data_IF_922819490826
#
_entry.id   IF_922819490826
#
_cell.length_a   1.000
_cell.length_b   1.000
_cell.length_c   1.000
_cell.angle_alpha   90.00
_cell.angle_beta   90.00
_cell.angle_gamma   90.00
#
_symmetry.space_group_name_H-M   'P 1'
#
loop_
_entity.id
_entity.type
_entity.pdbx_description
1 polymer ?
#
# COMPACT_ATOMS: atom_id res chain seq x y z
N UNK A 1 24.61 -1.18 -24.87
CA UNK A 1 23.77 -1.66 -24.00
C UNK A 1 24.94 -1.66 -22.77
N UNK A 2 24.57 -1.28 -21.81
CA UNK A 2 24.81 -1.03 -20.39
C UNK A 2 25.18 -2.47 -19.89
N UNK A 3 26.42 -2.94 -18.84
CA UNK A 3 25.69 -4.02 -18.09
C UNK A 3 24.69 -3.66 -17.19
N UNK A 4 24.52 -3.11 -16.46
CA UNK A 4 23.10 -3.35 -15.61
C UNK A 4 21.93 -3.83 -16.35
N UNK A 5 21.66 -3.39 -17.67
CA UNK A 5 20.34 -3.59 -18.55
C UNK A 5 20.75 -5.16 -19.37
N UNK A 6 22.30 -4.98 -19.56
CA UNK A 6 22.58 -7.28 -19.90
C UNK A 6 22.17 -7.87 -18.52
N UNK A 7 22.02 -7.21 -17.33
CA UNK A 7 22.54 -8.61 -15.84
C UNK A 7 20.34 -8.00 -15.56
N UNK A 8 19.63 -6.94 -16.10
CA UNK A 8 18.32 -7.34 -15.94
C UNK A 8 17.64 -8.02 -16.71
N UNK A 9 17.92 -8.00 -18.27
CA UNK A 9 17.65 -8.84 -19.24
C UNK A 9 18.51 -10.99 -19.01
N UNK A 10 19.23 -10.90 -18.33
CA UNK A 10 19.72 -12.23 -18.14
C UNK A 10 18.92 -12.52 -16.63
N UNK A 11 18.59 -11.76 -15.99
CA UNK A 11 17.61 -11.96 -14.66
C UNK A 11 15.76 -11.71 -15.24
N UNK A 12 15.63 -11.84 -16.35
CA UNK A 12 14.05 -12.58 -17.24
C UNK A 12 13.30 -11.16 -17.23
N UNK A 13 13.79 -9.77 -17.05
CA UNK A 13 13.57 -8.64 -17.49
C UNK A 13 13.43 -8.46 -18.91
N UNK A 14 12.32 -7.74 -19.59
CA UNK A 14 12.15 -7.73 -21.06
C UNK A 14 13.36 -6.05 -21.37
N UNK A 15 13.71 -5.84 -22.27
CA UNK A 15 14.41 -4.76 -22.77
C UNK A 15 13.93 -3.64 -22.55
N UNK A 16 13.09 -3.34 -22.20
CA UNK A 16 12.49 -2.17 -22.34
C UNK A 16 11.73 -1.87 -20.87
N UNK A 17 11.53 -2.73 -20.11
CA UNK A 17 11.16 -2.61 -18.31
C UNK A 17 13.15 -2.39 -17.96
N UNK A 18 14.11 -2.97 -18.67
CA UNK A 18 15.33 -3.07 -18.31
C UNK A 18 15.88 -1.44 -18.06
N UNK A 19 15.39 -0.95 -19.42
CA UNK A 19 15.85 0.25 -19.82
C UNK A 19 14.85 1.20 -19.34
N UNK A 20 14.19 1.20 -18.73
CA UNK A 20 13.08 2.56 -17.77
C UNK A 20 13.66 2.04 -16.41
N UNK A 21 13.69 1.08 -15.78
CA UNK A 21 14.64 0.72 -14.53
C UNK A 21 15.76 1.43 -14.58
N UNK A 22 16.52 1.43 -15.11
CA UNK A 22 17.96 1.97 -14.84
C UNK A 22 17.92 3.87 -15.41
N UNK A 23 16.58 4.16 -15.97
CA UNK A 23 16.29 5.55 -15.97
C UNK A 23 15.33 6.56 -14.51
N UNK A 24 15.19 5.32 -14.06
CA UNK A 24 14.76 5.80 -12.72
C UNK A 24 15.62 6.54 -11.11
N UNK A 25 15.30 7.41 -11.19
CA UNK A 25 16.19 7.95 -9.49
C UNK A 25 16.44 7.66 -8.75
N UNK A 26 17.12 7.14 -7.88
CA UNK A 26 18.85 7.90 -8.29
C UNK A 26 19.79 6.70 -8.61
N UNK A 27 18.94 5.84 -9.41
CA UNK A 27 19.81 4.59 -9.97
C UNK A 27 20.65 5.53 -11.67
N UNK A 28 20.15 6.19 -12.02
CA UNK A 28 20.36 7.38 -13.38
C UNK A 28 21.90 7.45 -13.12
N UNK A 29 21.99 8.03 -11.68
CA UNK A 29 23.72 8.73 -10.96
C UNK A 29 24.38 7.94 -10.61
N UNK A 30 24.24 6.64 -10.78
CA UNK A 30 25.36 5.40 -10.13
C UNK A 30 25.84 5.32 -11.17
N UNK A 31 27.12 4.75 -11.47
CA UNK A 31 28.12 4.15 -12.09
C UNK A 31 27.40 2.33 -12.53
N UNK A 32 27.50 2.56 -13.27
CA UNK A 32 26.83 1.13 -14.47
C UNK A 32 27.51 0.22 -13.61
N UNK A 33 28.64 -0.20 -13.26
CA UNK A 33 29.00 -1.42 -12.38
C UNK A 33 28.89 -1.02 -11.45
N UNK A 34 28.31 -0.34 -10.36
CA UNK A 34 27.76 -0.22 -8.82
C UNK A 34 26.49 -0.51 -9.20
N UNK A 35 25.73 -0.52 -10.21
CA UNK A 35 23.82 -0.23 -10.22
C UNK A 35 24.03 -2.14 -10.72
N UNK A 36 24.81 -2.66 -11.16
CA UNK A 36 25.29 -3.82 -11.78
C UNK A 36 25.17 -4.96 -10.72
N UNK A 37 26.14 -4.47 -10.02
CA UNK A 37 26.42 -4.98 -8.66
C UNK A 37 25.58 -4.71 -7.40
N UNK A 38 24.74 -3.91 -6.92
CA UNK A 38 23.58 -3.86 -6.73
C UNK A 38 22.06 -4.31 -6.83
N UNK A 39 22.12 -4.32 -8.78
CA UNK A 39 20.80 -5.89 -9.18
C UNK A 39 21.24 -6.67 -8.58
N UNK A 40 21.94 -7.29 -9.14
CA UNK A 40 22.92 -8.58 -8.46
C UNK A 40 22.35 -9.34 -6.77
N UNK A 41 23.33 -8.43 -6.48
CA UNK A 41 23.03 -8.21 -4.66
C UNK A 41 21.41 -8.49 -4.19
N UNK A 42 20.92 -7.60 -4.71
CA UNK A 42 19.20 -7.10 -3.89
C UNK A 42 18.48 -8.28 -4.72
N UNK A 43 18.35 -8.35 -5.36
CA UNK A 43 17.77 -9.56 -6.76
C UNK A 43 18.19 -11.16 -5.98
N UNK A 44 19.45 -11.33 -5.78
CA UNK A 44 19.66 -12.74 -4.92
C UNK A 44 19.00 -12.62 -3.14
N UNK A 45 19.17 -11.46 -2.55
CA UNK A 45 18.70 -10.83 -1.28
C UNK A 45 17.09 -11.52 -1.12
N UNK A 46 16.44 -10.65 -1.84
CA UNK A 46 14.73 -10.91 -2.31
C UNK A 46 14.46 -12.32 -2.50
N UNK A 47 15.06 -13.14 -3.53
CA UNK A 47 15.02 -14.71 -3.52
C UNK A 47 14.92 -15.13 -2.26
N UNK A 48 16.43 -15.07 -1.55
CA UNK A 48 16.91 -15.71 -0.53
C UNK A 48 15.76 -15.38 0.39
N UNK A 49 15.29 -14.20 0.52
CA UNK A 49 14.05 -14.03 1.81
C UNK A 49 12.47 -14.62 1.30
N UNK A 50 12.43 -15.09 0.11
CA UNK A 50 11.45 -15.75 0.31
C UNK A 50 10.13 -15.52 -1.46
N UNK A 51 10.74 -14.63 -1.77
CA UNK A 51 10.19 -13.59 -3.12
C UNK A 51 10.18 -14.52 -4.04
N UNK A 52 9.70 -14.73 -5.05
CA UNK A 52 9.64 -15.72 -6.04
C UNK A 52 10.32 -14.25 -6.86
N UNK A 53 10.71 -14.81 -8.61
CA UNK A 53 11.66 -14.39 -9.55
C UNK A 53 10.05 -13.28 -10.15
N UNK A 54 9.09 -13.48 -10.25
CA UNK A 54 8.10 -12.56 -10.95
C UNK A 54 7.42 -11.51 -9.79
N UNK A 55 7.54 -12.15 -8.68
CA UNK A 55 7.34 -11.29 -7.49
C UNK A 55 8.47 -9.98 -7.68
N UNK A 56 9.92 -10.57 -7.76
CA UNK A 56 11.21 -9.43 -7.38
C UNK A 56 10.74 -8.94 -8.85
N UNK A 57 10.46 -9.21 -9.75
CA UNK A 57 10.47 -8.25 -11.52
C UNK A 57 9.17 -7.16 -10.89
N UNK A 58 8.26 -7.74 -10.80
CA UNK A 58 6.92 -6.88 -10.84
C UNK A 58 7.31 -5.52 -9.42
N UNK A 59 8.10 -6.07 -8.33
CA UNK A 59 8.25 -5.20 -7.10
C UNK A 59 9.14 -4.30 -7.84
N UNK A 60 10.18 -4.27 -8.65
CA UNK A 60 11.34 -3.54 -8.83
C UNK A 60 10.96 -2.54 -10.40
N UNK A 61 10.03 -3.33 -10.84
CA UNK A 61 9.14 -1.98 -11.70
C UNK A 61 8.52 -0.85 -11.36
N UNK A 62 7.61 -1.96 -10.31
CA UNK A 62 6.83 -0.49 -9.21
C UNK A 62 8.05 0.40 -8.52
N UNK A 63 8.86 -0.16 -8.48
CA UNK A 63 10.09 0.99 -7.23
C UNK A 63 11.38 0.27 -7.79
N UNK A 64 12.05 0.93 -8.99
CA UNK A 64 13.22 0.72 -9.26
C UNK A 64 14.33 1.18 -8.00
N UNK A 65 14.00 2.46 -7.42
CA UNK A 65 15.06 2.77 -6.07
C UNK A 65 15.71 1.65 -5.26
N UNK A 66 14.44 0.17 -5.35
CA UNK A 66 15.18 -0.73 -4.30
C UNK A 66 16.30 -1.43 -5.02
N UNK A 67 16.74 -1.09 -6.06
CA UNK A 67 18.33 -1.07 -6.53
C UNK A 67 19.12 -0.48 -6.02
N UNK A 68 18.70 0.50 -5.37
CA UNK A 68 20.11 1.33 -4.41
C UNK A 68 19.98 1.20 -2.97
N UNK A 69 19.41 0.65 -2.54
CA UNK A 69 19.58 0.48 -0.85
C UNK A 69 20.31 -0.79 -0.93
N UNK A 70 20.91 -0.77 0.47
CA UNK A 70 21.42 -1.78 0.55
C UNK A 70 21.12 -3.31 1.65
N UNK A 71 21.75 -4.05 1.46
CA UNK A 71 21.03 -5.07 1.96
C UNK A 71 20.52 -5.21 3.50
N UNK A 72 21.52 -4.27 4.07
CA UNK A 72 20.81 -3.33 5.66
C UNK A 72 19.53 -2.81 5.75
N UNK A 73 19.34 -1.81 4.52
CA UNK A 73 18.22 -1.14 4.65
C UNK A 73 17.24 -2.34 4.50
N UNK A 74 17.29 -3.39 3.31
CA UNK A 74 15.90 -4.19 3.33
C UNK A 74 15.68 -5.09 4.33
N UNK A 75 16.85 -5.87 4.94
CA UNK A 75 16.74 -6.96 6.10
C UNK A 75 16.28 -5.73 7.49
N UNK A 76 16.82 -4.38 7.39
CA UNK A 76 16.72 -3.83 8.86
C UNK A 76 15.32 -3.79 8.99
N UNK A 77 14.76 -3.29 7.68
CA UNK A 77 13.34 -3.07 7.14
C UNK A 77 12.05 -4.06 7.82
N UNK A 78 12.51 -5.34 7.10
CA UNK A 78 11.75 -6.24 7.62
C UNK A 78 11.61 -6.74 8.93
N UNK A 79 13.01 -6.47 9.43
CA UNK A 79 13.02 -6.86 11.10
C UNK A 79 12.10 -5.77 11.83
N UNK A 80 12.16 -4.50 11.32
CA UNK A 80 11.39 -3.47 12.19
C UNK A 80 9.71 -3.70 12.03
N UNK A 81 9.43 -4.15 11.22
CA UNK A 81 8.40 -4.52 10.66
C UNK A 81 7.80 -5.79 11.55
N UNK A 82 8.76 -6.81 11.67
CA UNK A 82 8.19 -8.07 12.74
C UNK A 82 8.10 -7.53 13.93
N UNK A 83 9.28 -6.50 14.48
CA UNK A 83 9.07 -5.74 16.03
C UNK A 83 7.75 -4.84 15.85
N UNK A 84 7.22 -4.65 15.19
CA UNK A 84 5.79 -3.58 15.61
C UNK A 84 4.93 -4.65 15.80
N UNK A 85 4.75 -6.44 15.53
CA UNK A 85 3.88 -6.96 15.38
C UNK A 85 3.61 -7.74 13.92
N UNK A 86 4.36 -7.63 13.15
CA UNK A 86 3.91 -8.63 11.97
C UNK A 86 4.57 -9.88 12.24
N UNK A 87 4.20 -11.20 11.10
CA UNK A 87 4.85 -12.01 10.71
C UNK A 87 5.69 -11.93 9.72
N UNK A 88 7.20 -12.33 9.62
CA UNK A 88 7.81 -12.40 8.31
C UNK A 88 6.45 -12.86 7.07
N UNK A 89 5.96 -13.43 6.72
CA UNK A 89 5.10 -13.58 5.55
C UNK A 89 3.85 -12.61 5.69
N UNK A 90 3.71 -11.97 6.43
CA UNK A 90 2.56 -10.70 6.01
C UNK A 90 3.32 -9.50 5.85
N UNK A 91 4.96 -8.66 6.24
CA UNK A 91 5.77 -8.64 5.81
C UNK A 91 6.39 -8.22 4.03
N UNK A 92 6.47 -9.98 3.52
CA UNK A 92 6.50 -9.88 2.47
C UNK A 92 5.69 -10.05 1.70
N UNK A 93 4.55 -10.26 2.33
CA UNK A 93 2.90 -10.21 1.64
C UNK A 93 3.03 -8.63 0.92
N UNK A 94 2.85 -8.03 2.00
CA UNK A 94 3.02 -6.25 2.20
C UNK A 94 3.66 -5.39 1.42
N UNK A 95 4.94 -5.88 1.22
CA UNK A 95 5.88 -5.05 0.47
C UNK A 95 6.11 -5.74 -1.04
N UNK A 96 5.09 -6.97 -1.34
CA UNK A 96 4.98 -7.04 -2.48
C UNK A 96 3.38 -5.86 -3.20
N UNK A 97 2.88 -5.36 -2.30
CA UNK A 97 2.21 -5.19 -2.88
C UNK A 97 2.05 -3.88 -3.08
N UNK A 98 3.07 -2.80 -1.75
CA UNK A 98 3.83 -2.00 -1.61
C UNK A 98 5.16 -1.97 -1.45
N UNK A 99 6.00 -1.77 -2.69
CA UNK A 99 7.53 -1.80 -2.62
C UNK A 99 8.01 -0.71 -1.91
N UNK A 100 7.35 0.46 -1.77
CA UNK A 100 8.11 1.46 -1.66
C UNK A 100 7.56 1.58 0.09
N UNK A 101 7.45 0.12 0.51
CA UNK A 101 7.30 0.35 2.17
C UNK A 101 9.22 0.34 2.51
N UNK A 102 9.72 -0.44 1.77
CA UNK A 102 11.30 -0.14 1.77
C UNK A 102 12.27 1.16 2.24
N UNK A 103 11.25 2.15 1.93
CA UNK A 103 11.54 3.80 1.20
C UNK A 103 11.35 4.51 2.54
N UNK A 104 10.30 4.10 3.42
CA UNK A 104 9.92 4.86 4.22
C UNK A 104 10.34 4.37 5.65
N UNK A 105 10.74 5.59 6.42
CA UNK A 105 11.06 5.87 7.42
C UNK A 105 10.74 4.92 8.78
N UNK A 106 11.42 4.42 9.63
CA UNK A 106 10.70 3.86 10.62
C UNK A 106 9.83 4.62 11.76
N UNK A 107 10.16 5.91 11.53
CA UNK A 107 9.36 6.89 12.15
C UNK A 107 8.13 7.16 11.87
N UNK A 108 8.26 7.14 9.73
CA UNK A 108 6.52 7.34 9.16
C UNK A 108 5.75 6.48 9.51
N UNK A 109 6.37 5.19 9.75
CA UNK A 109 5.45 4.11 10.08
C UNK A 109 4.94 3.92 11.47
N UNK A 110 5.48 4.32 12.10
CA UNK A 110 5.48 4.23 13.78
C UNK A 110 4.15 5.57 13.89
N UNK A 111 4.44 6.41 12.98
CA UNK A 111 3.68 7.98 13.51
C UNK A 111 2.35 7.57 12.49
N UNK A 112 1.94 7.05 11.85
CA UNK A 112 0.90 6.22 11.02
C UNK A 112 0.17 5.17 11.85
N UNK A 113 0.67 4.43 12.77
CA UNK A 113 -0.05 3.58 13.36
C UNK A 113 -0.11 4.41 14.95
N UNK A 114 0.41 5.06 14.98
CA UNK A 114 0.25 5.62 16.07
C UNK A 114 -0.84 6.81 15.75
N UNK A 115 -1.08 7.53 14.48
CA UNK A 115 -1.64 8.36 14.36
C UNK A 115 -3.61 7.28 14.06
N UNK A 116 -3.30 6.46 13.29
CA UNK A 116 -4.75 5.64 13.62
C UNK A 116 -5.01 4.95 15.12
N UNK A 117 -3.92 5.17 15.96
CA UNK A 117 -4.35 4.72 17.35
C UNK A 117 -5.14 5.71 18.08
N UNK A 118 -4.62 6.67 17.65
CA UNK A 118 -5.16 8.16 18.74
C UNK A 118 -6.18 8.44 17.51
N UNK A 119 -6.79 8.24 16.20
CA UNK A 119 -8.19 7.84 15.59
C UNK A 119 -9.53 7.28 16.26
N UNK A 120 -8.59 6.31 17.27
CA UNK A 120 -9.94 5.45 18.27
C UNK A 120 -10.00 4.06 17.50
N UNK A 121 -8.68 3.53 16.77
CA UNK A 121 -8.59 1.99 16.60
C UNK A 121 -7.11 1.12 17.66
N UNK A 122 -7.67 0.07 18.15
CA UNK A 122 -6.78 -0.62 18.85
C UNK A 122 -5.07 -1.27 17.96
N UNK A 123 -4.31 -0.81 18.61
CA UNK A 123 -3.10 -1.28 17.70
C UNK A 123 -3.26 -2.67 17.11
N UNK A 124 -4.33 -4.00 17.48
CA UNK A 124 -4.44 -5.21 16.60
C UNK A 124 -5.26 -4.55 15.12
N UNK A 125 -6.03 -3.72 15.30
CA UNK A 125 -6.72 -3.50 14.37
C UNK A 125 -5.79 -3.02 13.37
N UNK A 126 -5.21 -1.88 13.72
CA UNK A 126 -4.20 -0.92 12.80
C UNK A 126 -3.51 -2.49 12.24
N UNK A 127 -3.03 -3.20 12.41
CA UNK A 127 -2.11 -4.03 12.28
C UNK A 127 -2.84 -4.97 10.98
N UNK A 128 -4.10 -5.32 11.47
CA UNK A 128 -4.69 -6.01 10.86
C UNK A 128 -5.25 -5.39 9.57
N UNK A 129 -5.65 -4.19 9.64
CA UNK A 129 -5.98 -3.09 8.30
C UNK A 129 -4.95 -2.73 7.72
N UNK A 130 -3.62 -2.33 7.88
CA UNK A 130 -2.35 -2.17 6.93
C UNK A 130 -1.83 -3.17 6.56
N UNK A 131 -2.22 -4.60 7.31
CA UNK A 131 -2.20 -5.73 6.71
C UNK A 131 -2.48 -6.36 4.99
N UNK A 132 -4.23 -5.56 5.29
CA UNK A 132 -4.90 -5.73 4.35
C UNK A 132 -4.83 -4.58 3.34
N UNK A 133 -4.91 -3.28 3.40
CA UNK A 133 -4.21 -2.56 3.02
C UNK A 133 -2.98 -1.66 3.07
N UNK A 134 -1.73 -2.24 2.66
CA UNK A 134 -0.87 -1.48 2.87
C UNK A 134 -0.57 -0.20 2.66
N UNK A 135 -1.39 0.34 1.19
CA UNK A 135 -1.14 1.72 1.20
C UNK A 135 -1.96 2.44 1.80
N UNK A 136 -2.34 2.50 3.31
CA UNK A 136 -2.44 2.62 4.33
C UNK A 136 -1.42 3.62 4.98
N UNK A 137 0.00 3.63 4.73
CA UNK A 137 1.05 3.84 4.85
C UNK A 137 1.29 5.00 3.85
N UNK A 138 0.98 5.60 2.86
CA UNK A 138 0.89 6.58 1.54
C UNK A 138 0.09 7.14 2.12
N UNK A 139 -1.23 7.11 2.41
CA UNK A 139 -2.38 8.27 2.49
C UNK A 139 -1.80 8.89 3.42
N UNK A 140 -2.07 10.61 3.24
CA UNK A 140 -1.82 11.48 4.45
C UNK A 140 -2.79 11.50 5.70
N UNK A 141 -2.64 11.76 6.65
CA UNK A 141 -3.23 12.25 8.22
C UNK A 141 -4.66 12.62 7.23
N UNK A 142 -4.57 13.76 6.67
CA UNK A 142 -4.98 14.86 5.89
C UNK A 142 -6.24 14.44 5.32
N UNK A 143 -5.77 13.33 4.70
CA UNK A 143 -6.58 12.51 3.21
C UNK A 143 -7.47 11.32 4.24
N UNK A 144 -6.77 11.01 5.66
CA UNK A 144 -7.61 10.05 6.17
C UNK A 144 -8.85 10.96 7.22
N UNK A 145 -8.54 11.82 7.43
CA UNK A 145 -9.90 12.70 8.37
C UNK A 145 -10.70 13.36 7.52
N UNK A 146 -10.02 13.80 6.32
CA UNK A 146 -11.09 14.19 5.14
C UNK A 146 -12.32 13.24 4.84
N UNK A 147 -11.65 12.02 4.39
CA UNK A 147 -12.83 11.15 4.73
C UNK A 147 -13.66 10.80 5.47
N UNK A 148 -13.23 10.90 6.67
CA UNK A 148 -13.86 11.15 7.69
C UNK A 148 -15.27 11.92 8.09
N UNK A 149 -14.65 13.54 7.89
CA UNK A 149 -15.64 14.39 7.94
C UNK A 149 -16.30 13.95 6.72
N UNK A 150 -15.79 14.31 5.70
CA UNK A 150 -16.74 13.79 4.41
C UNK A 150 -17.84 12.61 4.24
N UNK A 151 -17.76 11.87 5.28
CA UNK A 151 -18.93 10.64 5.37
C UNK A 151 -19.48 11.14 6.66
N UNK A 152 -18.73 12.17 7.75
CA UNK A 152 -20.01 12.79 8.35
C UNK A 152 -20.84 13.84 7.81
N UNK A 153 -20.86 14.22 6.58
CA UNK A 153 -21.15 15.43 6.53
C UNK A 153 -22.56 14.65 5.50
N UNK A 154 -22.37 13.08 5.03
CA UNK A 154 -23.89 12.47 5.08
C UNK A 154 -24.64 12.19 6.38
N UNK A 155 -23.79 12.30 7.31
CA UNK A 155 -24.84 12.22 8.61
C UNK A 155 -24.59 10.37 9.25
N UNK A 156 -23.60 10.19 8.98
CA UNK A 156 -22.90 8.88 9.64
C UNK A 156 -21.98 9.73 10.82
N UNK A 157 -22.02 9.17 12.10
CA UNK A 157 -20.89 9.34 13.42
C UNK A 157 -19.56 8.88 13.34
N UNK A 158 -18.21 9.68 13.47
CA UNK A 158 -16.88 9.54 13.52
C UNK A 158 -16.91 7.75 14.16
N UNK A 159 -17.45 7.42 14.66
CA UNK A 159 -17.45 6.27 15.82
C UNK A 159 -17.63 5.10 14.41
N UNK A 160 -19.32 5.47 13.85
CA UNK A 160 -19.89 4.91 12.58
C UNK A 160 -19.15 4.27 11.19
N UNK A 161 -18.22 5.00 10.93
CA UNK A 161 -17.11 5.57 9.97
C UNK A 161 -16.06 4.75 10.36
N UNK A 162 -15.17 4.75 11.41
CA UNK A 162 -14.43 3.81 12.15
C UNK A 162 -14.57 2.37 12.16
N UNK A 163 -15.93 2.32 12.55
CA UNK A 163 -16.76 0.81 12.51
C UNK A 163 -16.31 0.30 11.18
N UNK A 164 -17.01 1.05 10.00
CA UNK A 164 -17.06 0.73 8.65
C UNK A 164 -15.75 -0.04 8.14
N UNK A 165 -14.90 1.32 8.22
CA UNK A 165 -13.18 0.80 7.44
C UNK A 165 -12.46 -0.27 8.54
N UNK A 166 -12.95 -0.82 9.69
CA UNK A 166 -12.55 -2.23 10.16
C UNK A 166 -12.93 -3.16 9.48
N UNK A 167 -14.06 -3.11 8.52
CA UNK A 167 -14.60 -4.34 7.24
C UNK A 167 -14.19 -3.58 6.08
N UNK A 168 -14.49 -2.49 5.42
CA UNK A 168 -14.09 -2.41 4.29
C UNK A 168 -12.57 -0.96 4.61
N UNK A 169 -11.40 -1.79 4.51
CA UNK A 169 -10.41 -0.67 4.58
C UNK A 169 -10.37 0.66 3.79
N UNK A 170 -10.76 -0.44 2.22
CA UNK A 170 -10.88 0.61 0.95
C UNK A 170 -11.34 1.97 1.15
N UNK A 171 -12.37 1.83 2.34
CA UNK A 171 -13.51 3.32 2.50
C UNK A 171 -12.92 4.59 2.33
N UNK A 172 -11.03 4.33 3.08
CA UNK A 172 -10.04 5.59 2.88
C UNK A 172 -9.56 5.77 1.48
N UNK A 173 -9.70 4.95 0.20
CA UNK A 173 -9.11 5.01 -1.17
C UNK A 173 -10.40 5.05 -1.96
N UNK A 174 -11.43 5.11 -1.13
CA UNK A 174 -12.64 5.51 -2.71
C UNK A 174 -12.95 6.90 -2.86
N UNK A 175 -13.18 7.41 -4.23
CA UNK A 175 -12.96 8.89 -4.46
C UNK A 175 -14.70 9.65 -3.75
N UNK A 176 -14.82 10.67 -3.51
CA UNK A 176 -15.90 11.02 -2.90
C UNK A 176 -17.03 11.20 -4.11
N UNK A 177 -16.70 11.29 -4.86
CA UNK A 177 -17.83 10.89 -5.93
C UNK A 177 -17.93 9.06 -5.99
N UNK A 178 -17.22 8.38 -6.01
CA UNK A 178 -17.65 6.69 -6.02
C UNK A 178 -18.82 6.25 -4.60
N UNK A 179 -18.53 7.41 -3.44
CA UNK A 179 -19.27 7.12 -2.62
C UNK A 179 -20.71 8.12 -2.75
N UNK A 180 -20.63 9.23 -3.34
CA UNK A 180 -21.66 9.80 -3.67
C UNK A 180 -22.77 9.30 -4.36
N UNK A 181 -22.20 9.17 -5.44
CA UNK A 181 -22.78 8.12 -6.43
C UNK A 181 -23.49 6.77 -5.70
N UNK A 182 -23.29 6.12 -5.36
CA UNK A 182 -23.60 5.02 -4.15
C UNK A 182 -24.89 4.98 -3.39
N UNK A 183 -24.44 6.26 -2.72
CA UNK A 183 -25.64 6.99 -2.07
C UNK A 183 -27.05 7.59 -2.78
N UNK A 184 -26.74 8.33 -3.76
CA UNK A 184 -27.65 8.83 -5.02
C UNK A 184 -28.56 7.49 -5.59
N UNK A 185 -27.59 6.59 -6.19
CA UNK A 185 -28.20 5.66 -6.94
C UNK A 185 -29.22 4.83 -5.86
N UNK A 186 -29.03 4.74 -4.64
CA UNK A 186 -29.91 3.68 -3.72
C UNK A 186 -30.80 4.59 -2.95
N UNK A 187 -30.79 6.13 -3.21
CA UNK A 187 -32.25 6.86 -2.95
C UNK A 187 -32.90 7.17 -4.35
N UNK A 188 -32.13 6.77 -5.28
CA UNK A 188 -33.19 6.31 -6.80
C UNK A 188 -33.51 5.25 -6.62
N UNK A 189 -32.76 4.50 -6.32
CA UNK A 189 -34.19 2.99 -5.81
C UNK A 189 -35.49 3.03 -4.87
N UNK A 190 -35.77 4.57 -4.13
CA UNK A 190 -36.56 4.61 -3.14
C UNK A 190 -36.30 4.86 -1.87
N UNK A 191 -35.23 4.24 -1.61
CA UNK A 191 -34.66 4.20 -0.13
C UNK A 191 -34.59 5.75 0.59
N UNK A 192 -35.17 6.22 1.71
CA UNK A 192 -34.81 7.38 2.52
C UNK A 192 -33.34 7.87 2.75
N UNK A 193 -32.91 8.88 2.78
CA UNK A 193 -31.27 8.89 2.70
C UNK A 193 -31.11 8.19 4.27
N UNK A 194 -31.62 8.18 5.46
CA UNK A 194 -31.64 7.83 6.90
C UNK A 194 -31.37 5.77 6.58
N UNK A 195 -32.59 5.47 5.72
CA UNK A 195 -32.40 3.99 5.47
C UNK A 195 -31.09 3.65 4.23
N UNK A 196 -30.78 4.34 3.86
CA UNK A 196 -29.41 4.27 3.02
C UNK A 196 -28.12 4.00 3.97
N UNK A 197 -28.05 4.99 4.68
CA UNK A 197 -27.28 5.12 6.17
C UNK A 197 -26.57 3.90 6.95
N UNK A 198 -27.96 3.82 7.40
CA UNK A 198 -28.58 2.15 8.10
C UNK A 198 -28.03 0.91 7.33
N UNK A 199 -28.13 1.21 5.86
CA UNK A 199 -27.48 0.03 5.17
C UNK A 199 -26.44 -0.35 5.20
N UNK A 200 -25.62 0.85 4.48
CA UNK A 200 -23.92 1.23 4.30
C UNK A 200 -23.34 0.83 5.86
N UNK A 201 -23.43 1.64 6.77
CA UNK A 201 -23.22 1.58 8.16
C UNK A 201 -23.03 -0.22 8.25
N UNK A 202 -24.46 -1.07 8.26
CA UNK A 202 -24.26 -2.20 8.51
C UNK A 202 -23.54 -3.03 7.62
N UNK A 203 -23.21 -2.63 6.29
CA UNK A 203 -23.22 -3.81 5.19
C UNK A 203 -22.19 -2.40 4.54
N UNK A 204 -20.51 -2.16 4.54
CA UNK A 204 -19.94 -1.01 4.15
C UNK A 204 -19.31 -1.77 2.55
N UNK A 205 -19.49 -2.68 2.40
CA UNK A 205 -19.21 -3.38 1.01
C UNK A 205 -19.91 -2.67 -0.09
N UNK A 206 -21.29 -2.43 0.32
CA UNK A 206 -22.08 -1.54 -0.69
C UNK A 206 -21.53 -0.56 -1.49
N UNK A 207 -20.11 -0.18 -0.66
CA UNK A 207 -19.64 0.86 -1.52
C UNK A 207 -18.46 0.38 -2.67
N UNK A 208 -18.39 -0.64 -2.74
CA UNK A 208 -17.40 -1.34 -3.25
C UNK A 208 -18.10 -2.56 -4.58
N UNK A 209 -19.46 -2.41 -4.57
CA UNK A 209 -19.96 -2.73 -5.93
C UNK A 209 -20.03 -2.28 -6.94
N UNK A 210 -19.75 -2.31 -8.08
CA UNK A 210 -20.80 -2.03 -9.35
C UNK A 210 -21.95 -1.61 -9.54
N UNK A 211 -22.43 -0.65 -10.03
CA UNK A 211 -23.94 -0.47 -10.00
C UNK A 211 -24.42 -1.73 -10.99
N UNK A 212 -23.65 -3.06 -11.11
CA UNK A 212 -24.61 -3.63 -12.26
C UNK A 212 -24.74 -5.36 -10.92
N UNK A 213 -24.39 -5.00 -9.69
CA UNK A 213 -24.28 -6.11 -8.82
C UNK A 213 -24.93 -5.45 -7.66
#
# INVERSE_FOLDING_TARGET
MTESIKTLIELGYSKKDAEEIIKAYPLTNLKDETLKENIKTNYKLLMNLGYTNEEVIKMTKMFPVLYSYSEDNITNKINFLIKLGYSKEEVIKMTKVLPVLYGYSEENITNRIDFLIKLGYSKEEVIKMTKALPSLFSLSEGNITNKIEFMISFGYTKEEVIKMTKTLHSLYSLSEENVTNKINFLMGLGYSKEDVIKMTKTHPALYSYSEEN
#
